data_IF_374958584242
#
_entry.id   IF_374958584242
#
_cell.length_a   1.000
_cell.length_b   1.000
_cell.length_c   1.000
_cell.angle_alpha   90.00
_cell.angle_beta   90.00
_cell.angle_gamma   90.00
#
_symmetry.space_group_name_H-M   'P 1'
#
loop_
_entity.id
_entity.type
_entity.pdbx_description
1 polymer ?
#
# COMPACT_ATOMS: atom_id res chain seq x y z
N UNK A 1 2.40 -10.87 6.10
CA UNK A 1 1.73 -10.13 5.56
C UNK A 1 1.24 -9.11 5.64
N UNK A 2 2.02 -8.07 5.64
CA UNK A 2 1.52 -6.66 6.21
C UNK A 2 0.49 -5.84 4.95
N UNK A 3 -0.76 -6.43 5.25
CA UNK A 3 -2.18 -5.49 4.92
C UNK A 3 -1.39 -4.06 4.61
N UNK A 4 -2.06 -3.44 3.92
CA UNK A 4 -2.05 -2.25 3.40
C UNK A 4 -3.09 -1.48 3.68
N UNK A 5 -4.16 -2.23 4.59
CA UNK A 5 -5.23 -1.54 5.44
C UNK A 5 -4.71 -0.54 6.35
N UNK A 6 -3.36 -0.24 6.87
CA UNK A 6 -3.07 0.93 7.40
C UNK A 6 -2.40 1.76 7.10
N UNK A 7 -2.20 1.99 5.48
CA UNK A 7 -1.57 3.01 4.41
C UNK A 7 -2.81 3.67 4.40
N UNK A 8 -2.71 5.08 5.10
CA UNK A 8 -3.47 5.81 4.46
C UNK A 8 -3.33 6.67 3.29
N UNK A 9 -3.83 6.86 2.02
CA UNK A 9 -3.45 7.20 0.82
C UNK A 9 -4.20 8.90 0.68
N UNK A 10 -3.25 9.61 0.11
CA UNK A 10 -4.21 11.19 0.30
C UNK A 10 -5.18 11.35 -1.53
N UNK A 11 -6.13 12.15 -1.20
CA UNK A 11 -6.63 12.55 -2.43
C UNK A 11 -5.81 12.85 -3.58
N UNK A 12 -6.22 12.45 -4.84
CA UNK A 12 -5.04 13.23 -6.08
C UNK A 12 -5.80 14.81 -6.14
N UNK A 13 -5.06 15.15 -6.80
CA UNK A 13 -5.63 17.10 -6.83
C UNK A 13 -5.34 16.86 -8.04
N UNK A 14 -4.82 16.14 -9.17
CA UNK A 14 -4.85 16.28 -10.81
C UNK A 14 -6.06 16.06 -11.37
N UNK A 15 -7.01 16.32 -11.77
CA UNK A 15 -8.45 15.58 -12.37
C UNK A 15 -8.58 14.83 -13.42
N UNK A 16 -7.90 14.87 -14.04
CA UNK A 16 -7.21 13.54 -15.31
C UNK A 16 -6.59 12.80 -14.61
N UNK A 17 -5.96 12.73 -13.63
CA UNK A 17 -4.98 11.58 -13.08
C UNK A 17 -6.00 11.09 -12.03
N UNK A 18 -6.81 11.56 -11.37
CA UNK A 18 -8.17 11.09 -10.56
C UNK A 18 -9.47 10.36 -11.42
N UNK A 19 -9.44 10.94 -12.60
CA UNK A 19 -10.39 10.34 -13.63
C UNK A 19 -9.78 8.55 -14.06
N UNK A 20 -8.54 8.66 -14.63
CA UNK A 20 -7.96 7.38 -14.90
C UNK A 20 -7.58 6.53 -13.67
N UNK A 21 -7.59 7.05 -11.94
CA UNK A 21 -8.08 6.04 -10.83
C UNK A 21 -8.92 5.51 -11.16
N UNK A 22 -10.33 6.55 -11.11
CA UNK A 22 -11.64 5.96 -11.15
C UNK A 22 -12.15 5.35 -12.37
N UNK A 23 -11.20 5.15 -13.25
CA UNK A 23 -11.53 4.19 -14.43
C UNK A 23 -10.85 3.06 -14.18
N UNK A 24 -10.10 2.84 -13.69
CA UNK A 24 -9.22 1.35 -13.48
C UNK A 24 -10.22 1.00 -11.87
N UNK A 25 -10.53 1.89 -11.14
CA UNK A 25 -11.55 1.03 -10.37
C UNK A 25 -12.66 0.38 -10.80
N UNK A 26 -13.76 1.44 -11.21
CA UNK A 26 -14.86 0.91 -12.17
C UNK A 26 -14.64 0.52 -12.52
N UNK A 27 -13.88 -0.15 -13.62
CA UNK A 27 -13.63 -1.54 -14.60
C UNK A 27 -14.24 -2.90 -13.59
N UNK A 28 -13.18 -2.70 -12.65
CA UNK A 28 -13.36 -4.04 -11.72
C UNK A 28 -14.72 -4.03 -11.51
N UNK A 29 -15.66 -2.50 -10.29
CA UNK A 29 -16.47 -2.84 -9.96
C UNK A 29 -17.46 -3.02 -10.34
N UNK A 30 -17.61 -2.56 -11.87
CA UNK A 30 -18.82 -2.58 -13.04
C UNK A 30 -18.16 -4.06 -14.07
N UNK A 31 -17.23 -4.39 -13.50
CA UNK A 31 -17.51 -5.98 -14.21
C UNK A 31 -17.47 -5.68 -15.70
N UNK A 32 -16.94 -4.58 -16.34
CA UNK A 32 -16.75 -4.24 -17.67
C UNK A 32 -15.63 -4.19 -18.51
N UNK A 33 -14.90 -4.60 -19.44
CA UNK A 33 -13.52 -4.42 -19.97
C UNK A 33 -13.99 -3.42 -20.88
N UNK A 34 -15.25 -3.21 -21.51
CA UNK A 34 -14.91 -1.55 -22.21
C UNK A 34 -15.56 -0.41 -21.55
N UNK A 35 -15.17 -0.17 -20.19
CA UNK A 35 -15.60 0.77 -19.68
C UNK A 35 -14.35 2.03 -20.54
N UNK A 36 -14.81 3.36 -20.29
CA UNK A 36 -13.93 4.37 -21.16
C UNK A 36 -14.13 5.72 -20.85
N UNK A 37 -13.06 6.80 -21.27
CA UNK A 37 -13.05 7.98 -20.47
C UNK A 37 -14.54 8.17 -21.93
N UNK A 38 -15.24 9.19 -21.57
CA UNK A 38 -15.85 10.39 -22.29
C UNK A 38 -15.79 11.30 -23.26
N UNK A 39 -14.76 11.09 -24.67
CA UNK A 39 -14.56 12.50 -25.03
C UNK A 39 -13.20 12.96 -24.49
N UNK A 40 -12.44 14.01 -24.79
CA UNK A 40 -11.61 15.07 -24.53
C UNK A 40 -12.18 16.10 -23.96
N UNK A 41 -11.26 16.49 -22.93
CA UNK A 41 -11.54 17.84 -22.80
C UNK A 41 -11.90 19.18 -23.27
N UNK A 42 -12.88 19.70 -23.18
CA UNK A 42 -13.46 20.42 -23.88
C UNK A 42 -14.48 20.26 -25.01
N UNK A 43 -15.05 19.13 -25.14
CA UNK A 43 -16.35 18.61 -25.79
C UNK A 43 -16.98 18.58 -24.87
N UNK A 44 -18.24 18.81 -25.34
CA UNK A 44 -19.53 18.09 -24.33
C UNK A 44 -19.94 16.88 -23.83
N UNK A 45 -19.39 16.83 -22.59
CA UNK A 45 -19.69 15.60 -21.95
C UNK A 45 -20.82 14.93 -21.47
N UNK A 46 -22.08 15.29 -21.62
CA UNK A 46 -23.09 15.55 -20.88
C UNK A 46 -23.01 15.17 -19.37
N UNK A 47 -21.78 15.83 -18.86
CA UNK A 47 -21.41 15.55 -17.36
C UNK A 47 -21.40 14.10 -17.50
N UNK A 48 -20.66 13.11 -17.71
CA UNK A 48 -20.69 11.89 -17.88
C UNK A 48 -18.88 11.83 -18.54
N UNK A 49 -17.87 11.64 -17.26
CA UNK A 49 -16.41 11.86 -17.37
C UNK A 49 -16.27 10.29 -17.59
N UNK A 50 -16.83 9.22 -17.67
CA UNK A 50 -16.49 7.24 -17.85
C UNK A 50 -17.74 7.36 -18.06
N UNK A 51 -18.08 6.19 -19.04
CA UNK A 51 -19.12 5.03 -19.08
C UNK A 51 -18.77 3.75 -19.23
N UNK A 52 -19.51 3.41 -18.90
CA UNK A 52 -19.40 1.33 -19.23
C UNK A 52 -20.93 0.64 -18.93
N UNK A 53 -20.67 -0.48 -19.27
CA UNK A 53 -22.07 -1.42 -18.77
C UNK A 53 -21.38 -2.07 -17.57
N UNK A 54 -22.52 -2.53 -16.80
CA UNK A 54 -22.59 -3.59 -15.84
C UNK A 54 -22.37 -4.39 -16.25
N UNK A 55 -21.48 -5.25 -15.73
CA UNK A 55 -21.08 -7.00 -16.05
C UNK A 55 -21.58 -7.34 -17.92
N UNK A 56 -21.20 -6.24 -18.42
CA UNK A 56 -21.33 -6.31 -20.06
C UNK A 56 -22.79 -6.01 -20.43
N UNK A 57 -23.77 -5.96 -19.82
CA UNK A 57 -24.94 -6.05 -20.07
C UNK A 57 -25.75 -4.41 -20.76
N UNK A 58 -27.16 -4.35 -20.71
CA UNK A 58 -27.63 -3.05 -21.61
C UNK A 58 -27.36 -2.03 -20.21
N UNK A 59 -27.34 -2.18 -19.02
CA UNK A 59 -27.36 -1.12 -18.19
C UNK A 59 -26.08 -0.06 -17.94
N UNK A 60 -26.42 0.56 -18.86
CA UNK A 60 -25.10 2.15 -19.12
C UNK A 60 -24.88 2.61 -17.38
N UNK A 61 -23.67 2.56 -16.91
CA UNK A 61 -22.76 3.28 -15.89
C UNK A 61 -22.20 4.27 -16.39
N UNK A 62 -22.79 6.04 -16.08
CA UNK A 62 -22.10 7.02 -16.19
C UNK A 62 -21.25 7.18 -14.61
N UNK A 63 -20.58 7.87 -14.67
CA UNK A 63 -19.31 8.43 -13.89
C UNK A 63 -18.68 9.40 -13.82
N UNK A 64 -19.03 10.62 -12.80
CA UNK A 64 -18.64 12.20 -13.00
C UNK A 64 -17.69 12.03 -11.55
N UNK A 65 -16.12 12.56 -12.45
CA UNK A 65 -15.69 12.94 -11.31
C UNK A 65 -14.94 13.79 -10.92
N UNK A 66 -15.03 14.38 -9.72
CA UNK A 66 -15.00 15.89 -8.94
C UNK A 66 -13.62 15.86 -7.97
N UNK A 67 -12.49 16.18 -8.42
CA UNK A 67 -11.36 17.02 -7.63
C UNK A 67 -11.90 18.08 -6.61
N UNK A 68 -11.86 18.00 -5.36
CA UNK A 68 -12.05 18.71 -4.52
C UNK A 68 -10.82 19.05 -3.37
N UNK A 69 -10.14 20.69 -3.60
CA UNK A 69 -9.13 20.95 -2.31
C UNK A 69 -9.63 20.41 -0.94
N UNK A 70 -8.88 20.59 -0.36
CA UNK A 70 -8.59 20.43 1.42
C UNK A 70 -10.13 21.41 1.91
N UNK A 71 -10.68 20.72 2.32
CA UNK A 71 -12.00 21.42 2.90
C UNK A 71 -13.15 21.77 2.07
N UNK A 72 -13.02 21.95 0.89
CA UNK A 72 -14.01 21.85 -0.37
C UNK A 72 -15.03 20.72 -0.12
N UNK A 73 -16.21 20.80 -0.68
CA UNK A 73 -17.07 20.33 -1.04
C UNK A 73 -18.09 19.91 -2.04
N UNK A 74 -18.40 18.64 -2.48
CA UNK A 74 -19.58 18.47 -3.58
C UNK A 74 -20.83 19.58 -2.82
N UNK A 75 -21.28 20.47 -3.68
CA UNK A 75 -22.34 21.05 -3.11
C UNK A 75 -23.99 20.09 -3.80
N UNK A 76 -24.77 20.43 -3.48
CA UNK A 76 -26.25 19.78 -3.56
C UNK A 76 -26.41 20.60 -5.33
N UNK A 77 -26.11 22.03 -5.45
CA UNK A 77 -26.27 22.54 -6.73
C UNK A 77 -25.38 21.87 -7.87
N UNK A 78 -24.30 21.76 -7.79
CA UNK A 78 -23.35 20.94 -8.39
C UNK A 78 -23.86 19.52 -9.12
N UNK A 79 -24.04 18.59 -7.86
CA UNK A 79 -24.94 17.40 -8.24
C UNK A 79 -26.24 17.73 -9.25
N UNK A 80 -27.24 18.57 -9.07
CA UNK A 80 -28.86 18.98 -9.75
C UNK A 80 -28.15 19.11 -11.22
N UNK A 81 -26.95 19.93 -11.34
CA UNK A 81 -26.42 20.63 -12.63
C UNK A 81 -25.92 19.48 -13.34
N UNK A 82 -25.19 18.32 -12.76
CA UNK A 82 -24.45 17.46 -13.57
C UNK A 82 -25.99 16.42 -14.32
N UNK A 83 -26.51 16.01 -12.79
CA UNK A 83 -27.61 15.14 -13.31
C UNK A 83 -28.59 15.71 -14.36
N UNK A 84 -28.62 16.86 -14.31
CA UNK A 84 -29.56 17.27 -15.42
C UNK A 84 -28.74 17.29 -17.02
N UNK A 85 -27.66 17.53 -16.71
CA UNK A 85 -26.54 17.38 -18.22
C UNK A 85 -26.81 15.03 -18.54
N UNK A 86 -27.08 14.68 -17.25
CA UNK A 86 -26.16 13.53 -17.63
C UNK A 86 -27.73 12.55 -17.93
N UNK A 87 -28.97 13.21 -18.08
CA UNK A 87 -30.33 13.11 -18.29
C UNK A 87 -29.92 12.88 -20.36
N UNK A 88 -29.40 13.78 -20.74
CA UNK A 88 -29.36 13.94 -22.04
C UNK A 88 -28.05 13.02 -22.95
N UNK A 89 -27.18 12.03 -22.06
CA UNK A 89 -26.46 11.08 -22.08
C UNK A 89 -27.67 10.36 -22.98
N UNK A 90 -26.80 9.38 -24.33
CA UNK A 90 -27.53 8.48 -24.87
C UNK A 90 -25.92 8.06 -25.52
N UNK A 91 -26.77 6.46 -24.80
CA UNK A 91 -27.96 5.74 -24.79
C UNK A 91 -28.09 5.77 -23.01
N UNK A 92 -29.36 6.07 -22.83
CA UNK A 92 -29.87 5.79 -21.45
C UNK A 92 -28.77 5.45 -20.48
N UNK A 93 -28.54 6.29 -19.25
CA UNK A 93 -27.74 5.84 -18.22
C UNK A 93 -29.06 4.46 -17.45
N UNK A 94 -28.55 3.69 -16.50
CA UNK A 94 -29.33 2.47 -15.32
C UNK A 94 -28.86 3.34 -13.70
N UNK A 95 -27.83 3.64 -14.31
CA UNK A 95 -26.82 4.60 -12.95
C UNK A 95 -25.78 5.60 -13.24
N UNK A 96 -25.82 6.52 -12.65
CA UNK A 96 -25.13 7.91 -12.16
C UNK A 96 -24.47 7.88 -11.24
N UNK A 97 -22.80 7.69 -11.68
CA UNK A 97 -22.19 7.88 -9.70
C UNK A 97 -21.83 8.86 -10.14
N UNK A 98 -21.46 9.90 -8.53
CA UNK A 98 -20.48 10.73 -8.35
C UNK A 98 -19.62 10.40 -7.59
N UNK A 99 -18.26 10.74 -8.46
CA UNK A 99 -16.71 9.98 -7.44
C UNK A 99 -16.17 11.22 -7.08
N UNK A 100 -15.77 11.23 -5.84
CA UNK A 100 -15.07 12.57 -5.25
C UNK A 100 -14.02 12.17 -4.55
N UNK A 101 -13.34 13.69 -4.31
CA UNK A 101 -11.95 13.43 -3.83
C UNK A 101 -12.22 13.89 -2.38
N UNK A 102 -13.42 14.89 -2.10
CA UNK A 102 -14.23 14.94 -0.45
C UNK A 102 -14.28 14.25 -0.04
N UNK A 103 -14.14 14.24 1.54
CA UNK A 103 -14.48 13.21 2.39
C UNK A 103 -15.69 13.29 2.70
N UNK A 104 -16.20 12.58 2.57
CA UNK A 104 -17.65 11.83 3.50
C UNK A 104 -18.56 13.27 3.72
N UNK A 105 -19.67 13.11 3.72
CA UNK A 105 -20.70 14.49 3.50
C UNK A 105 -22.32 14.14 4.20
N UNK A 106 -22.67 13.42 5.16
CA UNK A 106 -23.84 13.33 5.12
C UNK A 106 -25.25 13.98 4.76
N UNK A 107 -25.16 15.20 4.79
CA UNK A 107 -25.94 15.99 4.09
C UNK A 107 -26.33 15.64 2.75
N UNK A 108 -25.15 15.95 1.80
CA UNK A 108 -24.91 15.18 0.45
C UNK A 108 -25.64 13.82 0.15
N UNK A 109 -25.44 12.78 0.93
CA UNK A 109 -25.40 11.69 0.84
C UNK A 109 -26.73 11.31 1.05
N UNK A 110 -27.94 12.14 1.63
CA UNK A 110 -29.29 12.10 2.33
C UNK A 110 -29.74 12.79 1.00
N UNK A 111 -29.38 13.88 0.87
CA UNK A 111 -29.33 14.53 -0.93
C UNK A 111 -29.63 13.67 -1.87
N UNK A 112 -28.52 12.59 -2.31
CA UNK A 112 -28.56 11.74 -3.02
C UNK A 112 -29.40 10.95 -3.39
N UNK A 113 -29.82 10.03 -1.80
CA UNK A 113 -30.72 9.19 -1.71
C UNK A 113 -31.86 9.44 -2.23
N UNK A 114 -32.60 10.98 -2.32
CA UNK A 114 -33.61 11.50 -2.44
C UNK A 114 -33.64 11.20 -3.54
N UNK A 115 -32.82 11.91 -4.25
CA UNK A 115 -32.60 12.22 -6.08
C UNK A 115 -32.88 10.57 -6.36
N UNK A 116 -32.19 9.34 -6.10
CA UNK A 116 -32.36 8.24 -6.11
C UNK A 116 -34.06 8.00 -6.51
N UNK A 117 -34.45 8.28 -5.16
CA UNK A 117 -35.98 7.67 -5.21
C UNK A 117 -36.99 8.71 -6.01
N UNK A 118 -36.38 10.12 -6.27
CA UNK A 118 -37.53 10.52 -7.41
C UNK A 118 -37.29 10.62 -9.00
N UNK A 119 -35.80 9.85 -9.32
CA UNK A 119 -35.41 9.58 -10.44
C UNK A 119 -36.18 8.41 -10.82
N UNK A 120 -35.98 7.19 -9.79
CA UNK A 120 -36.30 6.28 -10.34
C UNK A 120 -38.25 5.93 -10.04
N UNK A 121 -38.53 6.52 -9.73
CA UNK A 121 -40.27 6.96 -9.31
C UNK A 121 -40.15 7.78 -10.77
N UNK A 122 -39.75 8.05 -11.73
CA UNK A 122 -39.59 8.49 -13.21
C UNK A 122 -39.54 7.55 -14.48
N UNK A 123 -38.34 6.89 -13.62
CA UNK A 123 -38.22 5.81 -14.75
C UNK A 123 -36.71 6.04 -15.13
N UNK A 124 -36.02 6.76 -14.67
CA UNK A 124 -34.61 7.20 -14.60
C UNK A 124 -34.07 6.63 -14.05
N UNK A 125 -32.27 6.74 -14.09
CA UNK A 125 -31.36 6.14 -13.65
C UNK A 125 -31.30 6.20 -11.80
N UNK A 126 -30.53 5.11 -11.30
CA UNK A 126 -30.13 5.52 -10.09
C UNK A 126 -29.16 7.08 -9.98
N UNK A 127 -28.99 7.26 -8.86
CA UNK A 127 -27.80 8.15 -8.46
C UNK A 127 -27.01 8.07 -7.40
N UNK A 128 -25.73 7.85 -7.44
CA UNK A 128 -25.11 7.61 -6.17
C UNK A 128 -23.73 8.64 -6.16
N UNK A 129 -23.00 8.56 -5.28
CA UNK A 129 -22.19 9.29 -4.58
C UNK A 129 -21.23 8.33 -4.03
N UNK A 130 -19.90 8.45 -4.08
CA UNK A 130 -18.73 7.98 -3.49
C UNK A 130 -17.53 8.83 -3.18
N UNK A 131 -17.12 8.90 -1.74
CA UNK A 131 -16.15 9.72 -1.44
C UNK A 131 -15.01 9.30 -1.50
N UNK A 132 -13.77 10.22 -1.01
CA UNK A 132 -12.31 9.08 -1.23
C UNK A 132 -12.59 8.23 0.11
N UNK A 133 -13.02 8.77 1.44
CA UNK A 133 -13.12 7.55 2.44
C UNK A 133 -13.69 6.18 1.88
N UNK A 134 -14.56 5.74 0.52
CA UNK A 134 -15.02 4.80 0.18
C UNK A 134 -13.97 4.26 -1.13
N UNK A 135 -13.16 5.00 -1.80
CA UNK A 135 -12.09 5.21 -3.14
C UNK A 135 -10.65 4.62 -2.25
N UNK A 136 -10.59 4.93 -1.22
CA UNK A 136 -9.46 4.78 0.06
C UNK A 136 -9.48 3.49 0.16
N UNK A 137 -10.69 2.91 0.33
CA UNK A 137 -11.24 1.40 1.10
C UNK A 137 -10.87 0.36 -0.15
N UNK A 138 -11.61 0.81 -1.33
CA UNK A 138 -12.07 0.13 -2.74
C UNK A 138 -10.30 -0.06 -2.78
N UNK A 139 -8.86 0.80 -2.54
CA UNK A 139 -7.69 0.54 -2.70
C UNK A 139 -6.80 -0.04 -2.10
N UNK A 140 -7.70 0.02 -1.17
CA UNK A 140 -6.70 -1.10 0.21
C UNK A 140 -6.99 -2.27 -0.16
N UNK A 141 -7.84 -2.72 -1.00
CA UNK A 141 -8.48 -4.15 -1.55
C UNK A 141 -6.87 -5.11 -2.08
N UNK A 142 -6.87 -6.31 -1.82
CA UNK A 142 -5.86 -7.21 -2.06
C UNK A 142 -6.28 -7.24 -3.66
N UNK A 143 -7.38 -7.15 -4.41
CA UNK A 143 -7.73 -7.38 -6.06
C UNK A 143 -7.42 -5.99 -6.72
N UNK A 144 -6.95 -4.68 -5.58
CA UNK A 144 -6.44 -3.28 -6.06
C UNK A 144 -5.70 -2.78 -5.92
N UNK A 145 -4.17 -3.78 -5.21
CA UNK A 145 -2.96 -3.31 -4.63
C UNK A 145 -2.44 -2.82 -5.86
N UNK A 146 -2.49 -2.92 -7.25
CA UNK A 146 -2.53 -2.99 -8.47
C UNK A 146 -2.07 -1.73 -9.26
N UNK A 147 -3.66 -1.27 -9.12
CA UNK A 147 -3.87 0.32 -9.49
C UNK A 147 -3.69 1.26 -7.52
N UNK A 148 -3.63 0.70 -6.66
CA UNK A 148 -2.97 1.98 -5.62
C UNK A 148 -1.52 1.43 -5.66
N UNK A 149 -0.62 0.55 -6.48
CA UNK A 149 0.85 0.93 -6.81
C UNK A 149 1.03 1.81 -7.83
N UNK A 150 0.16 1.62 -9.08
CA UNK A 150 -0.06 2.34 -10.23
C UNK A 150 -0.11 3.71 -9.75
N UNK A 151 -1.07 3.92 -9.35
CA UNK A 151 -0.98 5.91 -8.78
C UNK A 151 -0.85 6.68 -7.67
N UNK A 152 0.06 5.73 -7.05
CA UNK A 152 0.75 5.75 -5.67
C UNK A 152 2.23 4.89 -5.57
N UNK A 153 2.86 4.98 -6.66
CA UNK A 153 4.56 4.42 -6.65
C UNK A 153 5.29 5.29 -6.05
N UNK A 154 4.78 6.44 -5.94
CA UNK A 154 5.92 7.74 -5.79
C UNK A 154 5.85 8.01 -4.32
N UNK A 155 4.81 7.28 -3.42
CA UNK A 155 3.94 7.19 -1.93
C UNK A 155 4.71 6.27 -1.21
N UNK A 156 4.98 4.68 -2.80
CA UNK A 156 5.48 3.56 -1.70
C UNK A 156 7.34 4.01 -2.25
N UNK A 157 7.70 3.59 -1.60
CA UNK A 157 9.23 2.96 -1.49
C UNK A 157 9.19 1.72 -1.76
N UNK A 158 9.47 1.15 -3.35
CA UNK A 158 9.57 0.02 -3.98
C UNK A 158 10.90 -0.14 -3.61
N UNK A 159 10.97 -1.05 -2.46
CA UNK A 159 12.58 -1.73 -2.17
C UNK A 159 12.95 -2.38 -3.31
N UNK A 160 12.49 -3.34 -3.99
CA UNK A 160 12.63 -4.00 -4.73
C UNK A 160 12.83 -3.28 -6.38
N UNK A 161 12.81 -2.17 -6.52
CA UNK A 161 13.23 -1.46 -7.97
C UNK A 161 14.74 -1.03 -8.47
N UNK A 162 15.34 -0.55 -7.18
CA UNK A 162 16.41 0.20 -7.12
C UNK A 162 17.53 -0.27 -6.44
N UNK A 163 17.81 -1.90 -5.94
CA UNK A 163 18.99 -1.93 -5.17
C UNK A 163 18.62 -1.53 -3.90
N UNK A 164 17.85 -0.66 -3.28
CA UNK A 164 17.21 -0.29 -1.86
C UNK A 164 17.28 -1.42 -1.00
N UNK A 165 17.50 -1.51 0.11
CA UNK A 165 17.51 -2.58 1.16
C UNK A 165 16.23 -2.09 2.05
N UNK A 166 16.07 -2.95 2.76
CA UNK A 166 15.16 -2.83 3.69
C UNK A 166 15.54 -3.65 4.96
N UNK A 167 15.74 -2.40 6.07
CA UNK A 167 16.28 -3.07 7.50
C UNK A 167 15.40 -2.17 8.64
N UNK A 168 15.78 -2.52 9.46
CA UNK A 168 14.57 -2.62 10.82
C UNK A 168 16.37 -2.03 12.20
N UNK A 169 16.13 -0.97 12.23
CA UNK A 169 16.80 -0.47 13.49
C UNK A 169 16.20 -0.93 15.00
N UNK A 170 16.60 -1.65 15.63
CA UNK A 170 16.89 -2.20 17.07
C UNK A 170 17.50 -1.96 17.90
N UNK A 171 16.71 -2.28 19.60
CA UNK A 171 17.98 -2.54 20.43
C UNK A 171 17.78 -4.24 20.83
N UNK A 172 19.35 -4.90 21.24
CA UNK A 172 19.05 -5.99 21.86
C UNK A 172 19.89 -5.98 23.15
N UNK A 173 19.24 -6.51 23.63
CA UNK A 173 20.03 -6.70 25.58
C UNK A 173 20.47 -8.54 25.08
N UNK A 174 21.73 -8.78 25.06
CA UNK A 174 22.30 -10.14 25.46
C UNK A 174 23.12 -10.43 26.74
N UNK A 175 23.44 -11.42 26.90
CA UNK A 175 23.57 -11.76 28.00
C UNK A 175 24.26 -13.58 27.93
N UNK A 176 24.15 -14.14 29.48
CA UNK A 176 24.60 -15.47 29.45
C UNK A 176 23.55 -15.57 31.38
N UNK A 177 22.93 -16.98 31.17
CA UNK A 177 21.74 -17.20 31.72
C UNK A 177 20.56 -16.40 32.23
N UNK A 178 20.26 -16.09 33.10
CA UNK A 178 19.21 -14.79 33.58
C UNK A 178 19.23 -13.40 33.73
N UNK A 179 20.79 -13.07 33.35
CA UNK A 179 21.37 -11.42 33.26
C UNK A 179 22.06 -11.05 32.10
N UNK A 180 21.60 -10.57 30.98
CA UNK A 180 21.65 -9.68 30.49
C UNK A 180 22.92 -8.65 30.47
N UNK A 181 23.87 -8.85 29.87
CA UNK A 181 25.09 -7.55 30.42
C UNK A 181 25.53 -7.08 29.11
N UNK A 182 25.02 -7.03 28.05
CA UNK A 182 25.35 -6.18 26.87
C UNK A 182 24.57 -5.57 25.81
N UNK A 183 24.57 -4.13 25.40
CA UNK A 183 23.62 -3.93 24.47
C UNK A 183 23.79 -3.26 23.69
N UNK A 184 23.15 -3.70 22.53
CA UNK A 184 23.28 -3.42 20.81
C UNK A 184 22.21 -2.67 20.30
N UNK A 185 22.60 -1.78 19.61
CA UNK A 185 21.97 -0.70 18.60
C UNK A 185 22.31 -1.73 17.06
N UNK A 186 21.19 -2.49 16.69
CA UNK A 186 21.44 -3.14 15.39
C UNK A 186 20.60 -3.13 14.28
N UNK A 187 21.32 -2.54 12.92
CA UNK A 187 19.98 -2.71 12.02
C UNK A 187 20.12 -3.77 11.28
N UNK A 188 19.01 -4.95 11.46
CA UNK A 188 19.03 -6.26 10.56
C UNK A 188 18.15 -6.00 9.74
N UNK A 189 18.41 -6.54 8.00
CA UNK A 189 17.70 -6.14 7.02
C UNK A 189 17.78 -7.05 6.11
N UNK A 190 17.23 -7.35 5.10
CA UNK A 190 16.93 -7.76 3.65
C UNK A 190 17.63 -7.03 2.51
N UNK A 191 18.18 -7.49 1.53
CA UNK A 191 18.31 -6.75 0.23
C UNK A 191 17.39 -7.79 -0.89
N UNK A 192 16.34 -7.02 -1.11
CA UNK A 192 15.20 -7.78 -2.05
C UNK A 192 15.72 -8.06 -3.26
N UNK A 193 15.33 -9.24 -3.58
CA UNK A 193 15.87 -9.83 -5.50
C UNK A 193 14.73 -10.07 -5.91
N UNK A 194 14.76 -9.70 -7.71
CA UNK A 194 13.72 -9.54 -8.35
C UNK A 194 13.62 -11.56 -8.88
N UNK A 195 12.65 -11.75 -9.05
CA UNK A 195 12.73 -13.15 -10.03
C UNK A 195 13.18 -12.96 -11.60
N UNK A 196 13.66 -12.14 -12.07
CA UNK A 196 14.03 -11.36 -12.95
C UNK A 196 15.70 -11.29 -13.25
N UNK A 197 15.86 -10.99 -12.11
CA UNK A 197 17.97 -10.88 -11.76
C UNK A 197 18.27 -12.09 -11.88
N UNK A 198 18.77 -13.08 -12.85
CA UNK A 198 19.33 -13.91 -13.13
C UNK A 198 20.77 -13.92 -12.93
N UNK A 199 21.41 -13.25 -13.19
CA UNK A 199 23.05 -13.07 -13.66
C UNK A 199 22.97 -12.66 -11.87
N UNK A 200 24.51 -13.15 -11.16
CA UNK A 200 24.84 -13.17 -10.28
C UNK A 200 26.19 -12.05 -10.20
N UNK A 201 26.20 -10.89 -11.23
CA UNK A 201 27.33 -10.00 -11.06
C UNK A 201 26.87 -8.59 -11.14
N UNK A 202 27.88 -7.69 -10.11
CA UNK A 202 27.50 -6.33 -10.24
C UNK A 202 26.96 -6.59 -8.83
N UNK A 203 25.94 -5.62 -9.07
CA UNK A 203 24.92 -4.93 -8.07
C UNK A 203 24.43 -5.85 -8.00
N UNK A 204 23.70 -6.90 -8.57
CA UNK A 204 23.03 -8.28 -8.59
C UNK A 204 23.41 -9.44 -7.26
N UNK A 205 24.06 -9.66 -6.89
CA UNK A 205 25.30 -10.43 -5.89
C UNK A 205 24.78 -9.97 -4.57
N UNK A 206 24.64 -8.87 -4.53
CA UNK A 206 24.20 -8.79 -3.17
C UNK A 206 22.64 -8.66 -2.98
N UNK A 207 22.08 -9.08 -3.76
CA UNK A 207 20.54 -8.85 -4.26
C UNK A 207 19.93 -10.47 -2.98
N UNK A 208 19.02 -10.31 -2.48
CA UNK A 208 18.77 -11.78 -1.73
C UNK A 208 19.57 -12.22 -0.43
N UNK A 209 20.76 -11.38 -0.12
CA UNK A 209 21.42 -11.03 0.70
C UNK A 209 20.57 -10.48 2.18
N UNK A 210 20.41 -11.35 3.40
CA UNK A 210 20.27 -10.53 4.59
C UNK A 210 21.85 -10.19 5.07
N UNK A 211 21.46 -8.93 5.69
CA UNK A 211 22.42 -8.13 6.60
C UNK A 211 22.30 -7.70 8.02
N UNK A 212 23.22 -7.42 8.73
CA UNK A 212 23.40 -6.58 9.49
C UNK A 212 24.23 -5.73 10.26
N UNK A 213 23.69 -5.15 10.62
CA UNK A 213 24.66 -3.50 10.96
C UNK A 213 24.70 -3.54 12.13
N UNK A 214 26.38 -3.47 13.15
CA UNK A 214 26.47 -3.03 14.15
C UNK A 214 26.73 -1.67 14.46
N UNK A 215 25.33 -1.05 15.24
CA UNK A 215 25.99 0.19 15.31
C UNK A 215 26.94 1.05 15.96
N UNK A 216 26.84 0.09 17.33
CA UNK A 216 28.29 0.21 18.75
C UNK A 216 29.71 0.15 18.07
N UNK A 217 29.76 -0.80 17.16
CA UNK A 217 31.37 -1.04 16.81
C UNK A 217 31.42 -0.10 15.09
N UNK A 218 30.27 0.25 14.31
CA UNK A 218 30.55 0.88 13.23
C UNK A 218 30.74 -0.65 12.48
N UNK A 219 30.54 -1.85 12.70
CA UNK A 219 30.71 -3.21 11.72
C UNK A 219 29.76 -3.74 11.10
N UNK A 220 29.87 -4.16 9.74
CA UNK A 220 28.44 -4.89 9.23
C UNK A 220 28.75 -5.69 8.50
N UNK A 221 28.15 -6.97 8.20
CA UNK A 221 28.52 -8.29 7.55
C UNK A 221 26.87 -8.43 6.19
N UNK A 222 27.01 -9.57 5.65
CA UNK A 222 25.98 -10.50 4.73
C UNK A 222 25.77 -11.61 5.65
N UNK A 223 24.55 -12.43 5.79
CA UNK A 223 24.17 -13.74 6.68
C UNK A 223 23.28 -14.50 6.03
N UNK A 224 23.69 -15.98 5.57
CA UNK A 224 22.73 -16.98 5.12
C UNK A 224 21.80 -17.06 6.85
N UNK A 225 20.81 -18.19 5.84
CA UNK A 225 19.42 -18.44 7.03
C UNK A 225 19.68 -19.79 7.00
N UNK A 226 20.15 -21.06 7.94
CA UNK A 226 20.40 -20.41 8.93
C UNK A 226 21.54 -19.39 9.39
N UNK A 227 21.89 -18.70 10.39
CA UNK A 227 22.77 -17.93 10.36
C UNK A 227 23.79 -18.28 11.55
N UNK A 228 25.13 -18.49 11.24
CA UNK A 228 26.31 -19.19 11.95
C UNK A 228 26.99 -18.22 12.70
N UNK A 229 27.61 -18.65 14.27
CA UNK A 229 28.80 -17.49 14.59
C UNK A 229 29.84 -17.17 13.86
N UNK A 230 30.38 -17.51 12.77
CA UNK A 230 31.01 -17.54 12.24
C UNK A 230 30.60 -16.00 10.67
N UNK A 231 29.88 -16.61 10.34
CA UNK A 231 29.21 -15.08 9.88
C UNK A 231 29.17 -13.80 10.37
N UNK A 232 29.12 -13.45 11.51
CA UNK A 232 29.04 -12.72 12.34
C UNK A 232 30.49 -11.92 13.15
N UNK A 233 31.30 -12.86 12.59
CA UNK A 233 32.78 -12.72 13.94
C UNK A 233 33.22 -11.31 13.38
N UNK A 234 32.92 -10.72 12.20
CA UNK A 234 33.55 -9.49 11.71
C UNK A 234 32.65 -7.86 12.19
N UNK A 235 31.16 -8.35 12.51
CA UNK A 235 30.04 -7.70 13.20
C UNK A 235 30.36 -7.72 14.63
N UNK A 236 30.93 -8.54 15.54
CA UNK A 236 30.89 -8.62 16.80
C UNK A 236 32.54 -9.04 17.35
N UNK A 237 33.27 -7.99 18.16
CA UNK A 237 34.28 -8.82 18.60
C UNK A 237 34.32 -10.29 19.89
N UNK A 238 33.56 -9.94 20.11
CA UNK A 238 33.41 -11.34 20.82
C UNK A 238 32.73 -12.56 20.33
N UNK A 239 33.20 -13.77 20.47
CA UNK A 239 32.53 -14.75 19.87
C UNK A 239 31.29 -15.68 20.64
N UNK A 240 31.18 -14.60 21.45
CA UNK A 240 30.01 -14.79 22.82
C UNK A 240 29.05 -14.04 22.34
N UNK A 241 28.87 -12.88 21.54
CA UNK A 241 27.90 -11.89 20.76
C UNK A 241 27.58 -12.30 19.97
N UNK A 242 28.41 -12.85 18.90
CA UNK A 242 28.28 -13.68 17.41
C UNK A 242 27.45 -14.66 17.50
N UNK A 243 27.64 -15.80 18.36
CA UNK A 243 26.99 -16.97 19.42
C UNK A 243 25.53 -16.61 19.76
N UNK A 244 25.21 -15.97 20.82
CA UNK A 244 23.98 -15.39 21.34
C UNK A 244 22.67 -15.11 20.14
N UNK A 245 23.54 -13.50 19.34
CA UNK A 245 23.16 -12.78 18.07
C UNK A 245 22.74 -13.86 16.82
N UNK A 246 23.65 -14.70 16.47
CA UNK A 246 23.14 -15.80 15.50
C UNK A 246 22.31 -16.81 15.83
N UNK A 247 22.39 -17.14 17.34
CA UNK A 247 21.04 -17.94 17.35
C UNK A 247 19.67 -17.10 18.07
N UNK A 248 19.71 -15.82 18.08
CA UNK A 248 18.33 -15.07 17.97
C UNK A 248 18.13 -15.20 16.76
N UNK A 249 18.91 -14.78 15.56
CA UNK A 249 18.30 -14.45 14.42
C UNK A 249 17.96 -15.47 14.03
N UNK A 250 18.48 -17.04 14.29
CA UNK A 250 17.53 -18.12 13.53
C UNK A 250 16.50 -18.68 14.51
N UNK A 251 15.76 -17.75 15.54
CA UNK A 251 14.51 -18.07 16.58
C UNK A 251 13.56 -17.11 15.70
N UNK A 252 14.12 -16.08 15.20
CA UNK A 252 13.08 -14.96 14.54
C UNK A 252 12.47 -15.67 13.21
N UNK A 253 11.26 -14.76 12.73
CA UNK A 253 11.19 -14.19 11.01
C UNK A 253 11.69 -12.76 10.97
N UNK A 254 12.56 -12.98 9.86
CA UNK A 254 12.93 -11.46 9.22
C UNK A 254 11.84 -10.84 9.01
N UNK A 255 10.76 -10.69 8.62
CA UNK A 255 9.93 -10.79 7.82
C UNK A 255 9.07 -9.83 8.80
N UNK A 256 8.71 -10.48 10.24
CA UNK A 256 8.10 -10.24 11.05
C UNK A 256 8.51 -9.00 11.80
N UNK A 257 9.86 -9.09 12.41
CA UNK A 257 11.04 -7.87 12.55
C UNK A 257 11.37 -6.99 11.76
N UNK A 258 11.09 -6.89 10.45
CA UNK A 258 11.41 -6.02 9.41
C UNK A 258 9.97 -5.06 10.00
N UNK A 259 8.73 -5.55 9.69
CA UNK A 259 7.31 -4.71 9.35
C UNK A 259 6.86 -4.91 11.06
N UNK A 260 7.18 -5.81 11.63
CA UNK A 260 6.75 -5.18 12.90
C UNK A 260 6.64 -3.92 13.62
N UNK A 261 5.95 -4.01 14.91
CA UNK A 261 6.05 -2.65 15.75
C UNK A 261 7.62 -2.96 16.90
N UNK A 262 7.58 -4.12 17.56
CA UNK A 262 8.88 -4.32 18.34
C UNK A 262 10.20 -3.71 17.69
N UNK A 263 10.79 -3.09 18.57
CA UNK A 263 12.36 -2.85 18.76
C UNK A 263 13.11 -3.21 19.54
N UNK A 264 12.44 -3.50 20.87
CA UNK A 264 13.40 -3.85 22.12
C UNK A 264 13.70 -5.24 22.31
N UNK A 265 14.60 -6.24 21.88
CA UNK A 265 14.94 -7.69 21.66
C UNK A 265 16.04 -7.67 23.36
N UNK A 266 15.47 -9.37 23.94
CA UNK A 266 16.70 -9.48 24.25
C UNK A 266 16.89 -11.05 24.13
N UNK A 267 18.12 -11.35 24.28
CA UNK A 267 18.82 -13.07 23.38
C UNK A 267 19.51 -13.28 24.98
N UNK A 268 19.50 -14.59 25.64
CA UNK A 268 20.52 -15.25 26.33
C UNK A 268 21.12 -16.96 25.65
N UNK A 269 22.18 -16.84 26.07
CA UNK A 269 22.87 -18.39 26.27
C UNK A 269 23.14 -19.02 27.54
N UNK A 270 23.07 -20.29 27.58
CA UNK A 270 23.08 -20.85 29.09
C UNK A 270 24.49 -20.92 29.71
N UNK A 271 24.54 -20.91 30.79
CA UNK A 271 26.04 -20.95 31.03
C UNK A 271 27.29 -22.51 31.14
N UNK A 272 26.52 -23.68 30.47
CA UNK A 272 27.15 -24.41 29.62
C UNK A 272 27.29 -24.09 28.36
N UNK A 273 26.61 -23.38 27.29
CA UNK A 273 26.87 -23.17 26.27
C UNK A 273 28.58 -22.00 26.29
N UNK A 274 27.92 -20.81 27.33
CA UNK A 274 28.68 -20.19 27.16
C UNK A 274 30.55 -20.95 27.55
N UNK A 275 30.58 -21.94 28.60
CA UNK A 275 31.77 -22.77 28.82
C UNK A 275 32.41 -23.15 27.34
N UNK A 276 31.38 -24.04 26.51
CA UNK A 276 31.89 -24.84 25.65
C UNK A 276 32.80 -23.56 24.28
N UNK A 277 32.35 -22.59 24.71
CA UNK A 277 32.71 -21.58 23.45
C UNK A 277 34.59 -21.05 24.19
N UNK A 278 34.85 -21.80 24.96
CA UNK A 278 36.01 -21.79 25.29
C UNK A 278 37.39 -20.62 26.13
N UNK A 279 36.15 -19.44 26.01
CA UNK A 279 36.39 -18.13 26.77
C UNK A 279 36.83 -17.97 28.11
#
# INVERSE_FOLDING_TARGET
MSTLQDVKVFPLRESERFENLCLDIWKRKINDQHIQRNGRRGQEQHGVDIFGRRDGSMNWVGIQCKVKSMGDRLTETEVEEEIRKAMTFNPRLSEYIFATTAPRDQRLQEFVRQKTVDHLNQGLFIVNVVFWDDIELDLAEDNNLDICYKYYKDFFIDVKNFGNTIGKLIAIEIGVGDSPDTHYELIVGKIPRRSQDEDYFGLNYYKGSNYIVNLNEKTFDTFPVPCYPSDLEHVFRFNRDAKIISEWINRINLEDLVYGSEVNYQSTITYEEYIKLGV
#
